data_IF_583832556024
#
_entry.id   IF_583832556024
#
_cell.length_a   1.000
_cell.length_b   1.000
_cell.length_c   1.000
_cell.angle_alpha   90.00
_cell.angle_beta   90.00
_cell.angle_gamma   90.00
#
_symmetry.space_group_name_H-M   'P 1'
#
loop_
_entity.id
_entity.type
_entity.pdbx_description
1 polymer ?
#
# COMPACT_ATOMS: atom_id res chain seq x y z
N UNK A 1 -1.97 -30.97 -25.87
CA UNK A 1 -3.44 -30.62 -25.43
C UNK A 1 -3.11 -29.11 -25.18
N UNK A 2 -3.65 -28.01 -26.16
CA UNK A 2 -3.34 -26.47 -25.73
C UNK A 2 -4.26 -26.14 -24.73
N UNK A 3 -4.20 -25.10 -24.09
CA UNK A 3 -5.11 -24.72 -22.65
C UNK A 3 -4.64 -25.78 -21.00
N UNK A 4 -4.02 -26.58 -21.37
CA UNK A 4 -3.79 -27.71 -19.48
C UNK A 4 -3.96 -27.19 -18.66
N UNK A 5 -3.89 -25.90 -18.46
CA UNK A 5 -3.94 -25.29 -17.01
C UNK A 5 -5.11 -24.32 -17.50
N UNK A 6 -5.75 -24.05 -16.34
CA UNK A 6 -6.68 -22.81 -16.30
C UNK A 6 -5.85 -22.08 -15.19
N UNK A 7 -6.23 -20.93 -14.87
CA UNK A 7 -5.17 -19.90 -13.45
C UNK A 7 -6.12 -18.84 -13.24
N UNK A 8 -6.68 -18.88 -12.08
CA UNK A 8 -7.84 -18.26 -11.51
C UNK A 8 -6.96 -17.08 -10.71
N UNK A 9 -7.60 -15.96 -10.75
CA UNK A 9 -7.39 -14.93 -9.23
C UNK A 9 -8.83 -15.02 -8.98
N UNK A 10 -8.44 -14.71 -7.41
CA UNK A 10 -10.02 -14.39 -6.77
C UNK A 10 -9.73 -13.54 -6.10
N UNK A 11 -10.03 -12.27 -5.95
CA UNK A 11 -10.13 -11.26 -4.81
C UNK A 11 -11.27 -11.22 -3.80
N UNK A 12 -11.24 -11.18 -2.82
CA UNK A 12 -12.06 -11.55 -1.77
C UNK A 12 -11.43 -10.36 -0.13
N UNK A 13 -12.36 -9.78 -0.34
CA UNK A 13 -11.84 -7.99 0.97
C UNK A 13 -10.61 -8.12 0.71
N UNK A 14 -10.47 -7.14 -1.07
CA UNK A 14 -9.00 -6.21 -1.05
C UNK A 14 -7.92 -7.89 -1.21
N UNK A 15 -8.08 -8.90 -0.88
CA UNK A 15 -6.92 -9.74 -0.66
C UNK A 15 -7.21 -11.05 -2.06
N UNK A 16 -6.26 -10.60 -3.17
CA UNK A 16 -5.83 -11.63 -4.22
C UNK A 16 -5.54 -13.05 -3.55
N UNK A 17 -6.07 -13.95 -3.94
CA UNK A 17 -5.62 -15.38 -4.02
C UNK A 17 -5.84 -16.08 -5.39
N UNK A 18 -4.76 -16.99 -5.67
CA UNK A 18 -4.41 -17.99 -7.03
C UNK A 18 -4.55 -19.49 -6.66
N UNK A 19 -5.46 -19.86 -7.95
CA UNK A 19 -5.48 -21.37 -7.95
C UNK A 19 -5.17 -22.12 -9.30
N UNK A 20 -4.69 -23.06 -9.49
CA UNK A 20 -4.05 -23.39 -11.11
C UNK A 20 -5.13 -24.75 -11.09
N UNK A 21 -5.65 -25.32 -12.20
CA UNK A 21 -6.25 -26.12 -11.83
C UNK A 21 -5.71 -26.94 -13.39
N UNK A 22 -5.40 -28.33 -13.19
CA UNK A 22 -4.63 -28.83 -14.37
C UNK A 22 -6.26 -29.75 -15.03
N UNK A 23 -6.91 -29.54 -16.16
CA UNK A 23 -8.10 -30.14 -16.52
C UNK A 23 -7.74 -31.51 -17.34
N UNK A 24 -6.48 -31.84 -17.55
CA UNK A 24 -5.86 -33.07 -17.95
C UNK A 24 -6.93 -34.17 -16.62
N UNK A 25 -6.04 -33.44 -15.75
CA UNK A 25 -5.83 -34.49 -14.24
C UNK A 25 -7.24 -34.26 -13.50
N UNK A 26 -7.71 -33.31 -14.03
CA UNK A 26 -9.06 -32.85 -13.11
C UNK A 26 -8.60 -32.74 -11.98
N UNK A 27 -8.01 -31.91 -11.71
CA UNK A 27 -7.50 -31.66 -9.98
C UNK A 27 -6.61 -30.08 -10.00
N UNK A 28 -7.28 -29.82 -8.88
CA UNK A 28 -5.98 -28.55 -8.22
C UNK A 28 -4.55 -29.13 -8.43
N UNK A 29 -3.50 -28.00 -8.80
CA UNK A 29 -2.18 -28.02 -8.27
C UNK A 29 -2.46 -27.36 -7.38
N UNK A 30 -1.56 -28.57 -6.51
CA UNK A 30 -0.98 -28.07 -4.96
C UNK A 30 0.16 -26.98 -4.98
N UNK A 31 0.61 -25.88 -4.40
CA UNK A 31 1.95 -25.66 -4.18
C UNK A 31 2.32 -26.33 -3.16
N UNK A 32 4.23 -26.98 -3.63
CA UNK A 32 4.93 -27.67 -2.26
C UNK A 32 5.39 -26.55 -1.68
N UNK A 33 6.62 -27.16 -0.92
CA UNK A 33 7.53 -26.00 -0.43
C UNK A 33 8.14 -25.13 -1.04
N UNK A 34 7.87 -23.69 -0.55
CA UNK A 34 8.50 -22.52 -1.32
C UNK A 34 7.70 -22.17 -2.71
N UNK A 35 6.86 -22.63 -2.66
CA UNK A 35 5.45 -22.20 -3.31
C UNK A 35 5.52 -22.33 -4.90
N UNK A 36 6.69 -24.00 -4.76
CA UNK A 36 6.93 -24.29 -5.89
C UNK A 36 5.67 -24.58 -6.94
N UNK A 37 5.84 -24.75 -8.03
CA UNK A 37 4.10 -25.54 -8.47
C UNK A 37 5.10 -26.34 -9.79
N UNK A 38 4.47 -27.67 -10.35
CA UNK A 38 5.28 -28.38 -11.23
C UNK A 38 4.14 -28.54 -11.93
N UNK A 39 4.13 -27.76 -13.21
CA UNK A 39 3.45 -27.93 -14.70
C UNK A 39 4.09 -28.97 -15.83
N UNK A 40 3.80 -28.77 -16.87
CA UNK A 40 3.79 -29.89 -18.01
C UNK A 40 3.66 -29.19 -19.14
N UNK A 41 4.90 -29.15 -20.00
CA UNK A 41 4.55 -28.86 -21.16
C UNK A 41 3.75 -29.58 -22.14
N UNK A 42 3.56 -29.57 -23.50
CA UNK A 42 3.06 -29.95 -24.69
C UNK A 42 3.78 -31.59 -24.80
N UNK A 43 5.00 -31.92 -24.61
CA UNK A 43 5.36 -33.25 -24.66
C UNK A 43 5.50 -33.74 -23.14
N UNK A 44 4.67 -33.32 -21.93
CA UNK A 44 4.85 -33.81 -21.19
C UNK A 44 6.07 -33.97 -20.01
N UNK A 45 7.21 -32.83 -20.23
CA UNK A 45 8.11 -32.85 -19.40
C UNK A 45 7.95 -31.50 -18.70
N UNK A 46 8.83 -32.34 -17.17
CA UNK A 46 8.50 -31.50 -15.98
C UNK A 46 8.65 -30.14 -16.06
N UNK A 47 7.91 -28.88 -15.77
CA UNK A 47 8.45 -27.96 -15.54
C UNK A 47 8.16 -27.02 -14.23
N UNK A 48 9.44 -26.30 -13.45
CA UNK A 48 8.98 -25.75 -12.32
C UNK A 48 8.86 -24.57 -12.28
N UNK A 49 7.81 -23.59 -11.29
CA UNK A 49 7.63 -22.27 -11.54
C UNK A 49 7.39 -22.27 -10.06
N UNK A 50 7.97 -21.04 -9.59
CA UNK A 50 7.13 -20.40 -8.09
C UNK A 50 6.08 -20.11 -8.87
N UNK A 51 5.24 -19.63 -7.99
CA UNK A 51 3.94 -18.57 -7.58
C UNK A 51 4.16 -17.36 -8.07
N UNK A 52 5.09 -16.92 -7.82
CA UNK A 52 5.27 -15.67 -7.83
C UNK A 52 6.07 -15.45 -9.59
N UNK A 53 6.55 -16.24 -10.07
CA UNK A 53 6.61 -16.35 -11.39
C UNK A 53 5.16 -16.53 -12.34
N UNK A 54 4.81 -17.26 -12.04
CA UNK A 54 3.41 -17.57 -12.69
C UNK A 54 2.49 -16.29 -12.55
N UNK A 55 2.06 -16.04 -11.58
CA UNK A 55 1.60 -14.90 -11.02
C UNK A 55 1.85 -13.60 -11.73
N UNK A 56 3.23 -13.51 -11.71
CA UNK A 56 3.88 -12.24 -12.15
C UNK A 56 3.79 -12.00 -13.85
N UNK A 57 3.65 -13.52 -14.96
CA UNK A 57 3.81 -13.67 -15.97
C UNK A 57 2.08 -13.42 -16.79
N UNK A 58 1.38 -14.32 -15.58
CA UNK A 58 -0.24 -13.94 -16.26
C UNK A 58 -1.02 -12.94 -15.76
N UNK A 59 -0.26 -12.05 -15.00
CA UNK A 59 -1.20 -10.73 -14.27
C UNK A 59 -0.63 -9.88 -14.12
N UNK A 60 0.89 -9.60 -14.61
CA UNK A 60 2.03 -8.39 -13.84
C UNK A 60 1.72 -7.91 -12.34
N UNK A 61 1.17 -8.99 -11.57
CA UNK A 61 1.17 -8.87 -9.44
C UNK A 61 1.97 -9.85 -9.50
N UNK A 62 1.72 -9.59 -7.99
CA UNK A 62 2.84 -10.25 -6.99
C UNK A 62 1.59 -11.16 -6.15
N UNK A 63 2.37 -12.48 -6.16
CA UNK A 63 2.05 -13.28 -5.55
C UNK A 63 2.29 -13.41 -4.10
N UNK A 64 1.22 -13.21 -3.00
CA UNK A 64 1.51 -12.99 -1.92
C UNK A 64 0.11 -13.85 -0.86
N UNK A 65 0.79 -14.16 0.16
CA UNK A 65 -0.39 -14.60 1.26
C UNK A 65 -0.36 -13.62 2.15
N UNK A 66 -1.83 -12.90 2.58
CA UNK A 66 -1.73 -11.53 2.92
C UNK A 66 -2.66 -12.36 4.58
N UNK A 67 -2.36 -12.75 5.71
CA UNK A 67 -2.47 -12.83 6.55
C UNK A 67 -2.78 -11.45 7.78
N UNK A 68 -2.36 -10.73 6.98
CA UNK A 68 -2.43 -9.46 7.87
C UNK A 68 -4.01 -8.74 8.29
N UNK A 69 -4.58 -8.88 9.49
CA UNK A 69 -5.58 -8.24 9.81
C UNK A 69 -6.23 -6.95 9.12
N UNK A 70 -7.31 -6.49 8.59
CA UNK A 70 -7.17 -4.97 8.19
C UNK A 70 -8.11 -4.71 9.53
N UNK A 71 -7.55 -3.12 9.98
CA UNK A 71 -8.30 -2.19 11.01
C UNK A 71 -9.75 -1.74 10.38
N UNK A 72 -10.51 -2.09 11.56
CA UNK A 72 -12.09 -1.38 11.23
C UNK A 72 -12.25 -0.30 10.36
N UNK A 73 -13.15 -0.83 9.05
CA UNK A 73 -13.16 0.50 7.78
C UNK A 73 -11.65 0.66 7.09
N UNK A 74 -10.39 -0.03 7.67
CA UNK A 74 -9.60 0.26 6.53
C UNK A 74 -9.28 0.57 5.11
N UNK A 75 -8.85 1.07 4.43
CA UNK A 75 -8.40 0.51 3.01
C UNK A 75 -7.31 0.82 2.36
N UNK A 76 -7.02 -0.20 1.36
CA UNK A 76 -5.83 0.04 0.85
C UNK A 76 -5.91 -0.02 -0.37
N UNK A 77 -4.69 0.90 -1.28
CA UNK A 77 -4.60 1.12 -2.49
C UNK A 77 -2.85 -0.02 -2.80
N UNK A 78 -2.95 -0.19 -3.98
CA UNK A 78 -1.30 -0.78 -4.59
C UNK A 78 -0.67 0.85 -4.98
N UNK A 79 0.53 0.72 -4.60
CA UNK A 79 1.21 1.82 -4.54
C UNK A 79 2.07 1.46 -5.98
N UNK A 80 1.70 2.40 -7.35
CA UNK A 80 1.71 2.20 -8.65
C UNK A 80 2.52 3.01 -9.18
N UNK A 81 2.99 3.34 -10.34
CA UNK A 81 4.09 3.80 -11.22
C UNK A 81 3.62 5.14 -11.02
N UNK A 82 2.39 5.59 -10.89
CA UNK A 82 1.82 7.00 -11.73
C UNK A 82 1.95 7.89 -9.98
N UNK A 83 2.40 7.09 -8.89
CA UNK A 83 2.68 8.10 -8.14
C UNK A 83 4.29 8.41 -7.98
N UNK A 84 5.11 7.26 -8.18
CA UNK A 84 6.27 7.32 -8.49
C UNK A 84 6.83 6.42 -9.53
N UNK A 85 7.40 6.57 -10.63
CA UNK A 85 8.19 5.79 -11.77
C UNK A 85 8.91 4.66 -11.28
N UNK A 86 9.66 5.03 -9.64
CA UNK A 86 10.54 3.92 -9.31
C UNK A 86 9.67 2.54 -9.06
N UNK A 87 8.36 2.92 -8.87
CA UNK A 87 7.70 1.51 -9.02
C UNK A 87 7.04 0.69 -10.22
N UNK A 88 7.51 1.48 -11.40
CA UNK A 88 6.87 0.54 -12.64
C UNK A 88 7.04 -0.94 -12.65
N UNK A 89 8.24 -1.27 -12.17
CA UNK A 89 8.55 -2.81 -12.72
C UNK A 89 7.64 -3.63 -10.99
N UNK A 90 6.80 -3.08 -10.07
CA UNK A 90 6.75 -3.23 -8.92
C UNK A 90 5.03 -3.43 -8.15
N UNK A 91 4.39 -3.30 -9.64
CA UNK A 91 2.84 -3.94 -9.67
C UNK A 91 2.30 -4.87 -8.17
N UNK A 92 1.30 -4.29 -7.91
CA UNK A 92 1.03 -5.54 -7.00
C UNK A 92 1.85 -5.58 -5.55
N UNK A 93 3.33 -4.94 -5.56
CA UNK A 93 4.31 -5.70 -4.69
C UNK A 93 4.01 -4.57 -3.19
N UNK A 94 3.51 -3.44 -3.29
CA UNK A 94 3.48 -2.62 -2.12
C UNK A 94 2.01 -2.20 -2.02
N UNK A 95 1.64 -2.24 -0.62
CA UNK A 95 -0.18 -1.03 -0.18
C UNK A 95 -0.13 -0.60 0.84
N UNK A 96 -0.40 1.06 0.32
CA UNK A 96 -0.79 1.37 1.58
C UNK A 96 -2.05 1.72 2.04
N UNK A 97 -2.20 1.85 3.27
CA UNK A 97 -3.41 2.04 3.78
C UNK A 97 -3.74 3.87 4.25
N UNK A 98 -5.34 4.06 4.39
CA UNK A 98 -5.92 5.08 4.87
C UNK A 98 -5.50 5.46 6.30
N UNK A 99 -5.03 4.50 7.12
CA UNK A 99 -4.20 4.59 8.39
C UNK A 99 -3.14 4.91 8.09
N UNK A 100 -2.14 4.59 7.03
CA UNK A 100 -0.86 4.68 7.48
C UNK A 100 -0.13 4.24 7.81
N UNK A 101 -0.90 2.75 7.45
CA UNK A 101 0.33 1.42 7.48
C UNK A 101 0.63 1.23 5.93
N UNK A 102 1.66 0.44 5.52
CA UNK A 102 2.07 -0.16 4.64
C UNK A 102 2.63 -1.48 4.62
N UNK A 103 1.84 -2.31 3.73
CA UNK A 103 2.09 -3.53 3.31
C UNK A 103 3.30 -4.14 2.12
N UNK A 104 4.44 -4.94 2.56
CA UNK A 104 5.06 -5.39 1.29
C UNK A 104 4.67 -6.99 1.23
N UNK A 105 4.36 -6.87 -0.41
CA UNK A 105 4.58 -8.47 -0.86
C UNK A 105 4.98 -8.84 -1.51
N UNK A 106 6.44 -8.24 -1.22
CA UNK A 106 7.70 -8.70 -1.94
C UNK A 106 8.17 -9.82 -1.71
N UNK A 107 7.87 -10.64 -0.06
CA UNK A 107 8.16 -11.66 0.13
C UNK A 107 6.90 -12.90 -0.20
N UNK A 108 6.88 -14.08 0.15
CA UNK A 108 5.88 -15.03 0.19
C UNK A 108 4.35 -14.96 1.13
N UNK A 109 5.12 -14.26 2.25
CA UNK A 109 4.30 -13.88 3.44
C UNK A 109 4.06 -12.07 3.45
N UNK A 110 2.78 -11.35 3.57
CA UNK A 110 2.73 -10.23 3.64
C UNK A 110 3.45 -9.59 4.95
N UNK A 111 4.30 -8.73 5.04
CA UNK A 111 4.72 -8.31 6.05
C UNK A 111 4.62 -6.44 6.23
N UNK A 112 4.13 -5.87 7.32
CA UNK A 112 4.14 -4.11 7.59
C UNK A 112 5.24 -4.07 7.48
N UNK A 113 5.35 -2.82 6.78
CA UNK A 113 6.66 -2.07 6.70
C UNK A 113 6.69 -0.89 8.20
N UNK A 114 8.05 -0.78 8.46
CA UNK A 114 8.08 0.15 9.44
C UNK A 114 8.31 1.27 9.08
N UNK A 115 7.80 2.09 9.20
CA UNK A 115 8.03 3.66 9.21
C UNK A 115 8.77 4.47 10.19
N UNK A 116 9.96 4.89 9.61
CA UNK A 116 11.36 5.24 11.39
C UNK A 116 11.11 7.27 10.89
N UNK A 117 10.99 7.74 11.79
CA UNK A 117 11.29 9.15 11.37
C UNK A 117 12.85 9.29 10.71
N UNK A 118 12.78 10.34 10.42
CA UNK A 118 14.03 11.46 9.65
C UNK A 118 13.99 13.00 9.80
N UNK A 119 14.27 13.43 9.04
CA UNK A 119 14.83 14.87 8.91
C UNK A 119 13.87 15.39 9.30
N UNK A 120 13.64 16.59 10.23
CA UNK A 120 12.36 17.35 10.38
C UNK A 120 11.36 16.61 11.16
N UNK A 121 11.69 15.28 11.43
CA UNK A 121 10.30 14.68 12.49
C UNK A 121 9.58 13.42 11.37
N UNK A 122 9.90 13.60 9.93
CA UNK A 122 9.28 13.20 9.22
C UNK A 122 9.43 11.38 8.58
N UNK A 123 7.95 10.61 8.80
CA UNK A 123 8.32 9.48 9.05
C UNK A 123 8.12 9.07 7.51
N UNK A 124 9.21 8.22 7.03
CA UNK A 124 9.40 7.69 5.82
C UNK A 124 9.37 6.08 6.01
N UNK A 125 9.37 5.42 4.95
CA UNK A 125 9.25 3.58 4.40
C UNK A 125 10.29 3.78 3.65
N UNK A 126 10.80 2.88 3.66
CA UNK A 126 11.90 2.25 2.57
C UNK A 126 11.89 1.42 1.83
N UNK A 127 11.67 1.58 0.61
CA UNK A 127 10.78 0.45 -0.07
C UNK A 127 12.46 -0.10 -1.21
N UNK A 128 12.10 -1.64 -1.84
CA UNK A 128 13.21 -2.10 -2.63
C UNK A 128 12.68 -1.96 -3.64
N UNK A 129 13.59 -1.40 -4.54
CA UNK A 129 13.20 -0.98 -5.98
C UNK A 129 14.82 -0.87 -6.95
N UNK A 130 14.71 -2.07 -7.70
CA UNK A 130 15.85 -2.07 -8.80
C UNK A 130 17.32 -2.26 -7.76
N UNK A 131 17.16 -3.09 -6.91
CA UNK A 131 18.27 -2.89 -6.45
C UNK A 131 18.59 -1.69 -5.28
N UNK A 132 17.76 -0.49 -5.71
CA UNK A 132 18.27 0.65 -5.00
C UNK A 132 16.80 0.37 -4.09
N UNK A 133 17.03 1.56 -2.72
CA UNK A 133 16.38 1.57 -1.66
C UNK A 133 15.56 2.78 -1.07
N UNK A 134 14.34 3.25 -2.26
CA UNK A 134 14.16 4.71 -2.05
C UNK A 134 13.16 4.82 -0.70
N UNK A 135 13.95 6.03 -0.40
CA UNK A 135 12.81 6.63 0.86
C UNK A 135 12.12 7.54 0.92
N UNK A 136 10.79 7.40 0.90
CA UNK A 136 9.48 8.27 0.82
C UNK A 136 8.61 8.35 2.27
N UNK A 137 8.67 9.89 2.15
CA UNK A 137 7.47 10.17 2.95
C UNK A 137 6.01 9.49 3.14
N UNK A 138 5.83 8.87 4.18
CA UNK A 138 4.88 8.03 4.51
C UNK A 138 3.62 9.19 4.38
N UNK A 139 3.59 10.53 4.47
CA UNK A 139 2.43 10.92 4.38
C UNK A 139 2.00 11.53 2.99
N UNK A 140 2.81 11.68 2.37
CA UNK A 140 2.82 11.75 0.99
C UNK A 140 2.03 11.07 0.28
N UNK A 141 2.42 9.75 0.28
CA UNK A 141 2.13 8.26 -0.35
C UNK A 141 0.60 8.22 0.65
N UNK A 142 0.09 7.79 1.25
CA UNK A 142 -0.97 8.64 2.12
C UNK A 142 -2.13 9.48 0.98
N UNK A 143 -1.57 10.65 1.46
CA UNK A 143 -2.18 11.86 0.82
C UNK A 143 -2.28 11.72 -0.20
N UNK A 144 -1.89 11.02 -1.33
CA UNK A 144 -1.83 10.69 -2.61
C UNK A 144 -2.51 9.52 -2.86
N UNK A 145 -2.94 8.24 -2.39
CA UNK A 145 -3.92 7.63 -3.13
C UNK A 145 -5.16 8.04 -2.09
N UNK A 146 -5.58 8.85 -1.16
CA UNK A 146 -6.46 9.10 -0.38
C UNK A 146 -7.13 10.19 -0.68
N UNK A 147 -6.37 11.25 -1.30
CA UNK A 147 -7.23 12.73 -1.05
C UNK A 147 -6.51 13.44 -1.53
N UNK A 148 -6.17 12.56 -3.17
CA UNK A 148 -6.12 13.50 -4.43
C UNK A 148 -7.23 13.91 -5.21
N UNK A 149 -8.11 13.06 -5.37
CA UNK A 149 -10.05 13.37 -5.65
C UNK A 149 -10.05 14.93 -5.30
N UNK A 150 -9.22 15.32 -3.69
CA UNK A 150 -10.19 16.65 -3.41
C UNK A 150 -9.39 17.62 -3.65
N UNK A 151 -8.48 17.02 -5.23
CA UNK A 151 -7.63 18.43 -5.51
C UNK A 151 -8.39 18.48 -6.85
N UNK A 152 -8.24 20.29 -7.53
CA UNK A 152 -8.72 20.68 -8.64
C UNK A 152 -8.09 20.25 -9.64
N UNK A 153 -8.81 19.27 -10.61
CA UNK A 153 -8.28 18.79 -12.10
C UNK A 153 -7.34 19.71 -13.01
N UNK A 154 -6.37 18.56 -13.19
CA UNK A 154 -4.92 18.87 -13.42
C UNK A 154 -4.02 19.73 -12.70
N UNK A 155 -4.31 19.83 -10.90
CA UNK A 155 -3.21 20.03 -10.27
C UNK A 155 -2.16 18.99 -10.25
N UNK A 156 -0.70 19.33 -10.85
CA UNK A 156 0.37 18.58 -10.15
C UNK A 156 0.57 18.33 -8.57
N UNK A 157 0.06 17.03 -7.74
CA UNK A 157 0.02 17.00 -6.60
C UNK A 157 2.14 16.95 -6.46
N UNK A 158 3.19 17.24 -6.85
CA UNK A 158 4.61 16.85 -6.73
C UNK A 158 4.82 18.25 -6.67
N UNK A 159 4.07 19.40 -6.49
CA UNK A 159 4.32 20.76 -6.57
C UNK A 159 3.63 21.40 -5.10
N UNK A 160 2.72 20.35 -4.94
CA UNK A 160 1.88 20.73 -3.55
C UNK A 160 2.82 20.08 -2.02
N UNK A 161 2.56 21.13 -1.00
CA UNK A 161 2.61 20.89 0.37
C UNK A 161 1.82 19.46 0.79
N UNK A 162 2.09 18.78 1.99
CA UNK A 162 0.79 17.83 2.70
C UNK A 162 1.25 18.46 4.37
N UNK A 163 -0.20 18.89 5.13
CA UNK A 163 -0.15 19.49 6.03
C UNK A 163 -0.76 18.32 7.16
N UNK A 164 0.40 18.29 8.09
CA UNK A 164 -0.43 17.40 9.41
C UNK A 164 -0.96 17.83 9.78
N UNK A 165 -2.59 17.46 10.83
CA UNK A 165 -3.21 18.51 11.66
C UNK A 165 -2.76 17.73 12.94
N UNK A 166 -2.50 16.52 13.12
CA UNK A 166 -1.59 15.71 14.14
C UNK A 166 0.04 16.30 14.10
N UNK A 167 0.75 15.64 15.29
CA UNK A 167 1.84 15.42 14.91
C UNK A 167 2.49 14.37 13.78
N UNK A 168 4.01 14.86 13.22
CA UNK A 168 4.17 14.07 12.36
C UNK A 168 4.55 12.86 12.33
N UNK A 169 3.96 11.63 13.13
CA UNK A 169 4.15 10.18 13.60
C UNK A 169 2.35 10.12 13.37
N UNK A 170 1.81 10.88 13.37
CA UNK A 170 0.27 10.87 12.64
C UNK A 170 -0.17 10.30 11.28
N UNK A 171 0.15 9.69 10.58
CA UNK A 171 0.34 9.47 9.01
C UNK A 171 -1.16 9.18 8.62
N UNK A 172 -1.99 8.90 8.96
CA UNK A 172 -3.54 8.95 9.09
C UNK A 172 -4.43 9.51 7.74
N UNK A 173 -5.11 9.39 6.43
CA UNK A 173 -5.28 10.44 5.89
C UNK A 173 -6.47 11.62 6.83
N UNK A 174 -6.98 10.90 7.57
CA UNK A 174 -7.85 11.73 8.49
C UNK A 174 -7.21 13.21 8.97
N UNK A 175 -5.92 12.74 9.12
CA UNK A 175 -4.81 13.64 10.04
C UNK A 175 -4.33 14.72 8.70
N UNK A 176 -4.31 14.46 8.02
CA UNK A 176 -3.48 14.98 6.59
C UNK A 176 -4.44 16.28 5.72
N UNK A 177 -3.86 16.90 5.17
CA UNK A 177 -4.62 17.59 3.91
C UNK A 177 -3.63 18.36 3.12
N UNK A 178 -3.84 17.83 1.43
CA UNK A 178 -2.82 18.97 0.40
C UNK A 178 -3.22 20.16 0.57
N UNK A 179 -2.08 20.87 0.78
CA UNK A 179 -1.98 22.32 0.60
C UNK A 179 -1.37 22.74 -0.64
N UNK A 180 -2.37 23.79 -1.84
CA UNK A 180 -1.60 23.91 -2.98
C UNK A 180 -0.98 24.92 -3.29
N UNK A 181 -1.26 25.60 -2.18
CA UNK A 181 -0.39 26.62 -2.22
C UNK A 181 0.71 26.78 -0.61
N UNK A 182 2.35 27.27 -0.50
CA UNK A 182 2.83 27.43 0.84
C UNK A 182 2.11 28.40 1.77
N UNK A 183 1.35 29.51 1.37
CA UNK A 183 0.50 30.53 2.02
C UNK A 183 -1.01 29.68 2.72
N UNK A 184 -1.38 28.80 2.03
CA UNK A 184 -2.23 27.84 2.73
C UNK A 184 -1.98 26.89 3.71
N UNK A 185 -0.19 26.19 3.63
CA UNK A 185 0.24 25.37 5.03
C UNK A 185 0.67 26.49 5.68
N UNK A 186 0.84 27.51 5.47
CA UNK A 186 1.04 28.02 6.71
C UNK A 186 -0.28 28.54 7.42
N UNK A 187 -1.30 29.29 7.03
CA UNK A 187 -2.45 29.55 7.49
C UNK A 187 -2.94 28.34 8.02
N UNK A 188 -2.81 26.61 7.71
CA UNK A 188 -3.20 25.44 8.41
C UNK A 188 -2.16 25.49 10.08
N UNK A 189 -1.00 25.49 9.33
CA UNK A 189 -0.16 25.52 10.19
C UNK A 189 -0.23 26.45 12.05
N UNK A 190 -1.10 27.78 11.32
CA UNK A 190 -1.20 29.09 12.35
C UNK A 190 -2.46 28.38 12.95
N UNK A 191 -3.63 27.96 12.17
CA UNK A 191 -4.38 27.46 13.06
C UNK A 191 -4.74 26.02 13.73
N UNK A 192 -3.51 25.31 13.28
CA UNK A 192 -3.53 23.79 14.00
C UNK A 192 -2.74 24.11 15.35
N UNK A 193 -1.29 25.42 15.20
CA UNK A 193 -0.63 25.52 16.31
C UNK A 193 -1.98 26.65 17.76
N UNK A 194 -3.09 27.60 17.02
CA UNK A 194 -3.89 27.74 17.70
C UNK A 194 -4.61 26.87 18.67
N UNK A 195 -5.17 25.89 17.86
CA UNK A 195 -6.09 24.27 18.19
C UNK A 195 -4.99 23.74 20.08
N UNK A 196 -3.48 23.69 19.42
CA UNK A 196 -3.03 23.06 20.66
C UNK A 196 -2.80 24.32 21.58
N UNK A 197 -2.70 25.34 21.45
CA UNK A 197 -2.36 26.42 22.70
C UNK A 197 -4.20 26.46 23.02
N UNK A 198 -4.76 26.49 22.84
CA UNK A 198 -6.17 26.78 23.14
C UNK A 198 -6.53 25.32 24.13
N UNK A 199 -6.57 24.15 23.61
CA UNK A 199 -6.27 23.00 24.58
C UNK A 199 -5.58 22.81 25.60
N UNK A 200 -4.14 22.92 24.84
CA UNK A 200 -3.77 23.04 26.93
C UNK A 200 -4.03 23.77 27.52
N UNK A 201 -4.62 25.29 27.15
CA UNK A 201 -5.20 25.93 28.37
C UNK A 201 -6.37 25.07 28.90
N UNK A 202 -7.41 24.48 28.21
CA UNK A 202 -8.66 24.00 28.42
C UNK A 202 -8.64 22.28 28.30
N UNK A 203 -7.67 21.66 29.58
CA UNK A 203 -7.53 20.39 29.05
C UNK A 203 -9.19 19.41 29.52
N UNK A 204 -9.59 19.77 30.55
CA UNK A 204 -11.30 18.89 31.12
C UNK A 204 -12.25 18.44 29.81
N UNK A 205 -12.42 19.84 29.00
CA UNK A 205 -13.40 20.14 27.80
C UNK A 205 -13.33 19.09 26.53
N UNK A 206 -11.98 18.27 26.76
CA UNK A 206 -11.90 17.64 25.45
C UNK A 206 -11.61 15.85 25.75
N UNK A 207 -11.68 15.11 26.79
CA UNK A 207 -12.01 14.29 27.10
C UNK A 207 -12.97 13.43 26.60
N UNK A 208 -14.15 14.36 26.49
CA UNK A 208 -15.75 13.57 25.83
C UNK A 208 -15.64 13.77 24.62
N UNK A 209 -14.95 14.33 24.11
CA UNK A 209 -15.20 14.27 22.49
C UNK A 209 -14.36 13.25 21.57
N UNK A 210 -13.19 12.87 21.80
CA UNK A 210 -12.02 11.92 21.69
C UNK A 210 -12.75 10.46 22.17
N UNK A 211 -13.77 10.33 23.00
CA UNK A 211 -14.25 9.07 23.88
C UNK A 211 -15.99 8.68 22.54
N UNK A 212 -16.58 9.70 21.68
CA UNK A 212 -17.13 9.54 20.91
C UNK A 212 -16.93 9.18 19.14
N UNK A 213 -15.77 9.01 19.10
CA UNK A 213 -15.04 8.88 17.56
C UNK A 213 -14.28 7.51 16.98
#
# INVERSE_FOLDING_TARGET
MPNRYVIVQTIIDCKASYTIYDKQKKKTVIPVINHRVYLRDENNNRLSYTMKEIVREVYDLEYCLDSIPDLPGEQWFFIGSEFDKRFKNYNGTYLVSDRGRVKSYAGYEAALMKAKPYTHGYYMVTFRCDGKRPRIRLHRIVAYYFLLSQMPKGTDFSKCEVHHWRGKENNAACNLSICLTKKQHDRYDRIRRGIIEYRAQHPVCWFLADLAA
#
